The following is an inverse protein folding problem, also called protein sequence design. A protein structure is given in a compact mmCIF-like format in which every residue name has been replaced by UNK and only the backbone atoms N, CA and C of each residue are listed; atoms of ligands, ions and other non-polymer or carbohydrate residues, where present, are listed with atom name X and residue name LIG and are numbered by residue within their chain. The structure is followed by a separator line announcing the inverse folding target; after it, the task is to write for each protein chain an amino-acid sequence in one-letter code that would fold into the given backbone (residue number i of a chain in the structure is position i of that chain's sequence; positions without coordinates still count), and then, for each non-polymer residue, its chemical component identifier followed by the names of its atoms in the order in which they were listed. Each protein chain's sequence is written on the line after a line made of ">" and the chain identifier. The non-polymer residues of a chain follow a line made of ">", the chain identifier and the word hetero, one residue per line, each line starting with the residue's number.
data_IF_196723264736
#
_entry.id   IF_196723264736
#
_cell.length_a   1.000
_cell.length_b   1.000
_cell.length_c   1.000
_cell.angle_alpha   90.00
_cell.angle_beta   90.00
_cell.angle_gamma   90.00
#
_symmetry.space_group_name_H-M   'P 1'
#
loop_
_entity.id
_entity.type
_entity.pdbx_description
1 polymer ?
#
# COMPACT_ATOMS: atom_id res chain seq x y z
N UNK A 1 -0.94 2.16 -7.55
CA UNK A 1 -2.33 1.60 -7.42
C UNK A 1 -3.21 2.79 -8.59
N UNK A 2 -3.19 4.10 -7.45
CA UNK A 2 -3.83 5.57 -7.68
C UNK A 2 -3.64 5.85 -8.83
N UNK A 3 -2.01 5.54 -9.37
CA UNK A 3 -1.20 6.15 -10.95
C UNK A 3 -1.94 5.23 -11.72
N UNK A 4 -2.19 3.53 -11.98
CA UNK A 4 -2.09 2.95 -12.41
C UNK A 4 -3.43 3.07 -12.92
N UNK A 5 -4.00 3.75 -12.13
CA UNK A 5 -5.99 3.83 -12.59
C UNK A 5 -6.34 4.98 -12.77
N UNK A 6 -5.19 5.94 -13.31
CA UNK A 6 -5.21 7.60 -13.37
C UNK A 6 -6.34 8.37 -12.55
N UNK A 7 -6.26 7.76 -11.64
CA UNK A 7 -7.39 8.53 -10.72
C UNK A 7 -6.76 9.97 -9.52
N UNK A 8 -7.67 10.92 -10.15
CA UNK A 8 -7.45 12.30 -9.96
C UNK A 8 -8.31 12.67 -8.43
N UNK A 9 -9.21 12.05 -7.63
CA UNK A 9 -10.00 12.44 -6.80
C UNK A 9 -9.79 11.50 -5.62
N UNK A 10 -9.23 11.56 -4.63
CA UNK A 10 -9.45 10.71 -3.71
C UNK A 10 -10.31 10.93 -2.84
N UNK A 11 -10.70 10.36 -1.48
CA UNK A 11 -11.47 10.52 0.02
C UNK A 11 -10.83 9.69 1.02
N UNK A 12 -10.48 9.68 2.06
CA UNK A 12 -9.95 9.00 3.38
C UNK A 12 -10.32 9.38 4.67
N UNK A 13 -10.34 8.69 5.96
CA UNK A 13 -10.45 9.33 6.68
C UNK A 13 -9.78 10.17 7.41
N UNK A 14 -10.45 11.00 7.79
CA UNK A 14 -9.47 12.43 8.46
C UNK A 14 -8.23 11.76 9.57
N UNK A 15 -8.53 10.64 10.07
CA UNK A 15 -7.94 9.77 11.15
C UNK A 15 -7.05 9.00 10.42
N UNK A 16 -6.27 8.74 9.91
CA UNK A 16 -4.94 7.55 9.34
C UNK A 16 -3.81 7.98 9.42
N UNK A 17 -2.83 7.40 8.34
CA UNK A 17 -1.42 7.45 8.62
C UNK A 17 -1.10 8.74 7.64
N UNK A 18 -0.19 9.42 8.33
CA UNK A 18 -0.21 10.89 7.04
C UNK A 18 0.93 10.74 5.81
N UNK A 19 1.33 9.48 5.37
CA UNK A 19 2.04 9.21 4.00
C UNK A 19 0.49 9.16 3.03
N UNK A 20 -0.44 8.91 3.51
CA UNK A 20 -1.55 8.48 2.39
C UNK A 20 -2.11 9.84 2.18
N UNK A 21 -2.96 10.94 2.17
CA UNK A 21 -3.17 12.20 2.23
C UNK A 21 -1.40 12.88 1.50
N UNK A 22 -0.35 12.42 2.10
CA UNK A 22 0.87 12.80 1.19
C UNK A 22 1.30 12.55 -0.32
N UNK A 23 1.24 11.61 -0.40
CA UNK A 23 1.20 10.30 -1.45
C UNK A 23 -0.24 11.20 -2.59
N UNK A 24 -1.42 11.53 -2.00
CA UNK A 24 -2.30 12.39 -2.77
C UNK A 24 -1.50 13.78 -3.78
N UNK A 25 -1.31 14.21 -2.91
CA UNK A 25 -0.26 15.86 -3.01
C UNK A 25 0.81 15.92 -4.00
N UNK A 26 1.92 14.62 -3.42
CA UNK A 26 2.97 14.09 -4.38
C UNK A 26 1.96 14.04 -5.84
N UNK A 27 1.02 13.33 -6.10
CA UNK A 27 0.50 12.62 -6.84
C UNK A 27 -0.29 13.91 -8.13
N UNK A 28 -0.22 14.69 -7.31
CA UNK A 28 -1.64 15.77 -7.90
C UNK A 28 -3.08 15.43 -7.75
N UNK A 29 -3.10 14.77 -7.39
CA UNK A 29 -4.61 14.21 -6.56
C UNK A 29 -5.31 15.00 -5.93
N UNK A 30 -6.50 15.48 -5.98
CA UNK A 30 -7.68 16.18 -5.26
C UNK A 30 -7.78 15.40 -3.91
N UNK A 31 -7.42 15.95 -3.11
CA UNK A 31 -7.77 14.86 -1.84
C UNK A 31 -9.31 15.19 -0.95
N UNK A 32 -9.47 15.20 -0.39
CA UNK A 32 -10.84 14.94 0.26
C UNK A 32 -10.80 14.34 2.08
N UNK A 33 -11.52 15.01 2.97
CA UNK A 33 -11.23 14.11 4.21
C UNK A 33 -12.95 13.98 4.40
N UNK A 34 -13.06 12.00 5.14
CA UNK A 34 -14.04 11.47 5.37
C UNK A 34 -14.13 11.68 6.85
N UNK A 35 -15.41 11.87 7.77
CA UNK A 35 -15.42 12.10 9.32
C UNK A 35 -15.82 10.07 9.49
N UNK A 36 -14.90 9.34 9.11
CA UNK A 36 -15.30 8.13 8.92
C UNK A 36 -14.24 7.32 10.34
N UNK A 37 -14.57 6.44 11.18
CA UNK A 37 -14.29 5.18 11.87
C UNK A 37 -14.01 4.16 11.51
N UNK A 38 -13.22 3.85 11.06
CA UNK A 38 -12.44 2.67 10.68
C UNK A 38 -11.83 1.69 11.56
N UNK A 39 -11.69 0.18 10.86
CA UNK A 39 -11.01 -0.67 11.39
C UNK A 39 -10.58 -1.19 10.66
N UNK A 40 -9.34 -2.26 10.89
CA UNK A 40 -8.50 -2.91 10.13
C UNK A 40 -7.72 -2.41 8.36
N UNK A 41 -8.95 -1.95 7.94
CA UNK A 41 -8.85 -1.53 6.33
C UNK A 41 -9.88 -0.17 6.22
N UNK A 42 -10.30 0.27 4.64
CA UNK A 42 -10.61 1.49 4.71
C UNK A 42 -10.43 1.73 3.07
N UNK A 43 -11.29 1.95 2.13
CA UNK A 43 -11.58 2.26 1.04
C UNK A 43 -10.87 3.80 0.64
N UNK A 44 -9.82 3.79 -0.42
CA UNK A 44 -9.15 5.27 -1.01
C UNK A 44 -10.55 5.37 -2.21
N UNK A 45 -11.05 6.30 -1.53
CA UNK A 45 -12.10 7.21 -2.38
C UNK A 45 -13.46 6.11 -2.59
N UNK A 46 -14.03 6.23 -4.04
CA UNK A 46 -14.62 5.12 -4.79
C UNK A 46 -13.75 4.22 -5.29
N UNK A 47 -12.43 3.81 -4.89
CA UNK A 47 -11.93 3.06 -5.31
C UNK A 47 -11.69 1.60 -5.42
N UNK A 48 -11.80 0.71 -5.71
CA UNK A 48 -11.40 -0.28 -5.24
C UNK A 48 -9.92 -0.43 -4.82
N UNK A 49 -9.00 0.29 -4.76
CA UNK A 49 -8.16 0.55 -3.65
C UNK A 49 -8.40 0.57 -1.90
N UNK A 50 -8.18 -0.38 -1.65
CA UNK A 50 -8.28 -0.52 -0.06
C UNK A 50 -6.71 -0.27 1.00
N UNK A 51 -6.44 0.72 1.93
CA UNK A 51 -5.22 0.66 2.99
C UNK A 51 -5.56 0.31 3.68
N UNK A 52 -5.08 -1.39 3.80
CA UNK A 52 -5.03 -2.18 4.83
C UNK A 52 -3.79 -2.91 5.68
N UNK A 53 -3.14 -1.61 5.62
CA UNK A 53 -1.67 -1.45 6.55
C UNK A 53 -1.39 -1.89 7.42
N UNK A 54 -2.84 -2.34 8.36
CA UNK A 54 -2.37 -2.69 9.97
C UNK A 54 -3.48 -4.38 9.19
N UNK A 55 -4.10 -4.72 8.85
CA UNK A 55 -4.59 -5.85 8.87
C UNK A 55 -3.71 -7.05 8.18
N UNK A 56 -3.42 -7.54 8.89
CA UNK A 56 -2.66 -8.80 8.71
C UNK A 56 -3.65 -10.31 9.16
N UNK A 57 -3.83 -10.59 8.65
CA UNK A 57 -4.85 -11.64 9.36
C UNK A 57 -4.53 -13.08 7.75
N UNK A 58 -4.81 -14.11 8.40
CA UNK A 58 -4.97 -15.45 7.50
C UNK A 58 -6.02 -15.06 6.96
N UNK A 59 -6.17 -15.55 4.96
CA UNK A 59 -7.42 -14.92 4.63
C UNK A 59 -8.10 -14.20 4.11
N UNK A 60 -7.74 -13.17 4.63
CA UNK A 60 -8.06 -11.35 5.27
C UNK A 60 -8.26 -10.81 3.62
N UNK A 61 -7.68 -11.51 2.14
CA UNK A 61 -8.07 -10.87 1.21
C UNK A 61 -9.09 -11.04 0.79
N UNK A 62 -9.26 -9.40 0.41
CA UNK A 62 -11.01 -8.72 -0.07
C UNK A 62 -10.94 -8.91 -1.74
N UNK A 63 -12.06 -9.74 -2.04
CA UNK A 63 -11.45 -9.89 -3.77
C UNK A 63 -11.94 -8.93 -4.17
N UNK A 64 -11.40 -8.93 -5.42
CA UNK A 64 -11.50 -7.56 -6.53
C UNK A 64 -11.06 -5.92 -6.05
N UNK A 65 -10.07 -6.54 -4.96
CA UNK A 65 -9.53 -5.02 -4.53
C UNK A 65 -8.26 -4.81 -4.66
N UNK A 66 -6.75 -3.96 -4.76
CA UNK A 66 -6.08 -3.53 -4.46
C UNK A 66 -5.68 -3.42 -2.88
N UNK A 67 -5.62 -4.84 -2.45
CA UNK A 67 -5.37 -4.67 -0.92
C UNK A 67 -3.69 -3.99 -0.53
N UNK A 68 -3.57 -2.80 -0.19
CA UNK A 68 -2.20 -2.41 0.29
C UNK A 68 -1.88 -3.06 1.68
N UNK A 69 -1.07 -3.91 1.70
CA UNK A 69 -0.08 -3.82 3.01
C UNK A 69 1.10 -3.07 3.38
N UNK A 70 1.58 -3.17 4.84
CA UNK A 70 2.59 -2.40 5.33
C UNK A 70 3.19 -3.10 5.90
N UNK A 71 4.75 -3.51 5.71
CA UNK A 71 6.00 -4.21 6.47
C UNK A 71 6.38 -3.44 6.90
N UNK A 72 6.17 -2.20 7.65
CA UNK A 72 6.82 -0.77 8.40
C UNK A 72 7.54 -1.37 9.76
N UNK A 73 8.35 -1.02 10.54
CA UNK A 73 8.43 -1.61 11.92
C UNK A 73 8.02 -1.52 12.94
N UNK A 74 6.58 -1.21 12.84
CA UNK A 74 5.78 -1.13 13.85
C UNK A 74 4.61 -2.37 13.55
N UNK A 75 4.79 -2.90 12.49
CA UNK A 75 3.51 -4.05 11.65
C UNK A 75 3.82 -5.24 12.08
N UNK A 76 2.57 -5.95 11.57
CA UNK A 76 2.85 -7.47 12.61
C UNK A 76 3.79 -7.77 11.71
N UNK A 77 3.96 -7.64 10.44
CA UNK A 77 5.15 -8.88 9.65
C UNK A 77 6.61 -7.53 9.33
N UNK A 78 6.65 -7.34 10.96
CA UNK A 78 8.06 -6.11 10.49
C UNK A 78 8.99 -6.52 10.03
N UNK A 79 9.32 -5.39 8.52
CA UNK A 79 10.77 -5.64 8.15
C UNK A 79 11.43 -4.83 8.32
N UNK A 80 11.21 -3.22 8.53
CA UNK A 80 11.78 -2.50 8.32
C UNK A 80 10.79 -1.13 7.44
N UNK A 81 10.75 -1.43 6.79
CA UNK A 81 10.09 -0.49 5.30
C UNK A 81 9.57 -1.87 4.62
N UNK A 82 8.60 -1.47 3.57
CA UNK A 82 7.83 -1.80 2.78
C UNK A 82 6.40 -2.27 2.77
N UNK A 83 6.30 -3.14 1.68
CA UNK A 83 4.73 -3.33 1.65
C UNK A 83 4.59 -4.43 0.62
N UNK A 84 3.27 -4.22 0.60
CA UNK A 84 2.83 -5.59 -0.58
C UNK A 84 1.66 -5.39 -1.38
N UNK A 85 0.98 -5.69 -2.25
CA UNK A 85 -0.52 -5.07 -2.87
C UNK A 85 -0.56 -6.91 -3.46
N UNK A 86 -2.19 -7.12 -2.96
CA UNK A 86 -2.60 -8.34 -3.18
C UNK A 86 -3.54 -7.59 -3.84
N UNK A 87 -3.98 -8.75 -5.15
CA UNK A 87 -4.65 -8.68 -6.02
C UNK A 87 -5.25 -9.86 -6.91
N UNK A 88 -6.56 -10.08 -7.39
CA UNK A 88 -6.44 -11.13 -8.06
C UNK A 88 -6.46 -10.63 -9.72
N UNK A 89 -6.69 -9.65 -10.04
CA UNK A 89 -6.41 -9.33 -11.38
C UNK A 89 -5.10 -9.10 -11.66
N UNK A 90 -4.63 -10.39 -12.24
CA UNK A 90 -3.22 -11.17 -12.96
C UNK A 90 -2.45 -9.52 -13.57
N UNK A 91 -3.48 -8.87 -14.92
CA UNK A 91 -3.04 -8.09 -15.82
C UNK A 91 -2.32 -6.59 -15.19
N UNK A 92 -3.53 -6.34 -14.02
CA UNK A 92 -3.09 -5.22 -13.22
C UNK A 92 -1.74 -5.97 -12.28
N UNK A 93 -1.70 -6.55 -11.87
CA UNK A 93 -0.02 -7.02 -10.97
C UNK A 93 0.86 -7.50 -11.52
N UNK A 94 0.94 -8.00 -13.51
CA UNK A 94 1.77 -7.56 -14.08
C UNK A 94 2.79 -5.86 -14.02
N UNK A 95 1.59 -4.91 -14.47
CA UNK A 95 1.81 -3.75 -14.82
C UNK A 95 1.90 -3.04 -13.34
N UNK A 96 2.01 -3.25 -12.17
CA UNK A 96 2.03 -3.13 -10.87
C UNK A 96 3.28 -3.44 -10.47
N UNK A 97 3.91 -4.64 -11.21
CA UNK A 97 5.51 -5.12 -10.96
C UNK A 97 6.14 -4.89 -11.97
N UNK A 98 6.46 -4.30 -13.09
CA UNK A 98 6.92 -3.32 -14.24
C UNK A 98 6.67 -1.88 -13.20
N UNK A 99 5.77 -1.52 -12.96
CA UNK A 99 5.99 0.18 -12.20
C UNK A 99 6.92 -0.10 -11.18
N UNK A 100 7.02 -0.77 -10.22
CA UNK A 100 7.90 -0.95 -9.30
C UNK A 100 9.21 -1.10 -9.65
N UNK A 101 9.83 -1.87 -10.86
CA UNK A 101 10.91 -2.11 -10.88
C UNK A 101 11.30 -1.40 -12.00
N UNK A 102 11.44 0.34 -12.04
CA UNK A 102 11.49 1.08 -13.23
C UNK A 102 10.74 0.60 -14.39
N UNK A 103 9.81 0.10 -14.63
CA UNK A 103 9.07 0.40 -15.54
C UNK A 103 9.69 -1.22 -16.48
N UNK A 104 10.07 -1.88 -15.99
CA UNK A 104 10.57 -3.40 -16.42
C UNK A 104 10.80 -4.46 -15.57
N UNK A 105 10.73 -5.68 -16.20
CA UNK A 105 10.54 -7.07 -15.57
C UNK A 105 12.27 -7.44 -15.14
N UNK A 106 11.89 -8.37 -14.20
CA UNK A 106 13.24 -8.41 -13.78
C UNK A 106 13.86 -9.50 -13.95
N UNK A 107 13.47 -10.51 -14.83
CA UNK A 107 13.55 -12.20 -15.73
C UNK A 107 14.39 -11.41 -16.96
N UNK A 108 14.21 -10.01 -17.37
CA UNK A 108 14.60 -10.13 -18.66
C UNK A 108 15.51 -9.05 -18.90
N UNK A 109 16.99 -9.21 -19.43
CA UNK A 109 18.21 -8.05 -19.28
C UNK A 109 17.48 -7.13 -19.65
N UNK A 110 17.94 -5.84 -19.27
CA UNK A 110 17.78 -4.28 -19.49
C UNK A 110 17.40 -4.20 -21.45
N UNK A 111 18.74 -4.47 -21.61
CA UNK A 111 18.83 -4.06 -22.73
C UNK A 111 17.96 -4.75 -24.03
N UNK A 112 17.54 -5.81 -23.77
CA UNK A 112 16.40 -6.73 -24.50
C UNK A 112 14.50 -6.44 -24.00
N UNK A 113 14.61 -5.55 -23.71
CA UNK A 113 13.57 -4.80 -22.89
C UNK A 113 12.81 -3.51 -23.61
N UNK A 114 11.88 -3.36 -23.98
CA UNK A 114 11.14 -2.05 -25.07
C UNK A 114 10.41 -1.57 -23.40
N UNK A 115 10.86 -0.31 -23.02
CA UNK A 115 10.87 0.12 -21.66
C UNK A 115 8.97 1.34 -22.30
N UNK A 116 7.99 0.67 -22.28
CA UNK A 116 6.90 1.77 -22.56
C UNK A 116 6.22 2.78 -21.26
N UNK A 117 6.50 2.29 -20.15
CA UNK A 117 5.89 2.96 -18.90
C UNK A 117 6.94 3.23 -17.95
N UNK A 118 6.56 5.01 -17.35
CA UNK A 118 7.53 5.14 -16.05
C UNK A 118 7.17 4.19 -15.29
N UNK A 119 8.49 4.17 -14.57
CA UNK A 119 8.64 3.10 -12.74
C UNK A 119 8.94 3.87 -11.85
N UNK A 120 9.31 3.17 -10.81
CA UNK A 120 9.61 3.25 -10.06
C UNK A 120 10.40 2.55 -9.30
N UNK A 121 11.50 2.94 -8.58
CA UNK A 121 12.61 1.75 -7.99
C UNK A 121 11.92 1.17 -6.40
N UNK A 122 11.01 0.84 -6.62
CA UNK A 122 10.02 0.89 -5.39
C UNK A 122 10.25 -0.94 -4.95
N UNK A 123 10.79 -1.86 -5.53
CA UNK A 123 11.30 -3.41 -5.66
C UNK A 123 11.94 -3.52 -4.27
N UNK A 124 11.87 -4.35 -3.73
CA UNK A 124 12.15 -5.81 -2.26
C UNK A 124 13.30 -6.13 -2.56
N UNK A 125 14.15 -5.38 -1.47
CA UNK A 125 15.71 -6.08 -1.77
C UNK A 125 15.78 -7.78 -1.39
N UNK A 126 16.81 -8.65 -2.29
CA UNK A 126 16.33 -9.99 -1.77
C UNK A 126 16.79 -10.68 -0.17
N UNK A 127 17.53 -9.21 0.60
CA UNK A 127 17.61 -9.40 1.93
C UNK A 127 16.79 -9.48 2.56
N UNK A 128 15.81 -8.01 2.50
CA UNK A 128 14.19 -8.34 2.80
C UNK A 128 13.46 -8.86 2.48
N UNK A 129 13.26 -9.65 1.76
CA UNK A 129 12.85 -10.48 1.05
C UNK A 129 13.19 -12.01 1.70
N UNK A 130 14.34 -12.49 1.65
CA UNK A 130 14.21 -13.66 2.82
C UNK A 130 14.16 -13.21 4.09
N UNK A 131 14.64 -12.44 4.60
CA UNK A 131 13.97 -12.00 6.18
C UNK A 131 12.39 -11.91 6.33
N UNK A 132 11.63 -11.38 5.21
CA UNK A 132 10.28 -11.58 5.41
C UNK A 132 9.98 -13.09 5.40
N UNK A 133 10.87 -13.96 4.34
CA UNK A 133 10.12 -15.31 4.33
C UNK A 133 10.86 -16.24 5.80
N UNK A 134 11.68 -15.48 6.61
CA UNK A 134 11.87 -16.35 8.26
C UNK A 134 11.39 -15.64 8.81
N UNK A 135 10.24 -14.47 9.00
CA UNK A 135 9.70 -14.09 9.71
C UNK A 135 8.03 -14.58 9.67
N UNK A 136 7.70 -14.60 8.18
CA UNK A 136 6.34 -15.12 7.73
C UNK A 136 5.37 -16.23 8.83
N UNK A 137 6.93 -17.38 9.07
CA UNK A 137 5.86 -18.48 10.56
C UNK A 137 5.30 -17.90 11.62
N UNK A 138 6.11 -17.20 12.54
CA UNK A 138 5.87 -16.65 13.55
C UNK A 138 5.24 -15.59 13.44
N UNK A 139 4.86 -14.61 12.08
CA UNK A 139 4.04 -13.76 12.34
C UNK A 139 2.31 -14.16 11.80
N UNK A 140 2.51 -15.64 11.40
CA UNK A 140 1.05 -16.54 10.70
C UNK A 140 0.68 -17.02 12.27
N UNK A 141 1.72 -17.14 12.94
CA UNK A 141 1.07 -18.29 14.33
C UNK A 141 0.71 -17.26 15.09
N UNK A 142 0.74 -15.98 15.02
CA UNK A 142 0.51 -14.91 16.52
C UNK A 142 -0.49 -13.88 16.25
N UNK A 143 -1.47 -13.82 17.27
CA UNK A 143 -2.55 -12.39 17.00
C UNK A 143 -1.41 -11.07 16.74
N UNK A 144 -1.91 -9.77 15.28
CA UNK A 144 -1.43 -8.54 15.69
C UNK A 144 -2.14 -8.23 16.39
N UNK A 145 -1.46 -6.50 16.67
CA UNK A 145 -2.03 -5.36 17.63
C UNK A 145 -3.22 -5.16 16.57
N UNK A 146 -4.20 -4.74 17.50
CA UNK A 146 -5.64 -4.13 17.24
C UNK A 146 -5.19 -2.83 17.11
N UNK A 147 -5.43 -2.18 16.07
CA UNK A 147 -5.31 -0.96 16.04
C UNK A 147 -6.87 -0.39 16.54
N UNK A 148 -6.96 1.38 16.86
CA UNK A 148 -7.96 2.03 16.77
C UNK A 148 -8.13 3.16 16.14
N UNK A 149 -9.17 4.11 16.29
CA UNK A 149 -9.35 5.56 16.02
C UNK A 149 -7.97 6.10 16.57
N UNK A 150 -7.95 6.20 17.91
CA UNK A 150 -7.08 6.95 18.43
C UNK A 150 -5.80 6.42 18.57
N UNK A 151 -5.32 5.51 17.99
CA UNK A 151 -3.90 5.45 17.31
C UNK A 151 -3.36 6.36 16.57
N UNK A 152 -4.77 7.00 15.51
CA UNK A 152 -4.29 8.41 14.79
C UNK A 152 -4.51 9.77 15.13
N UNK A 153 -3.75 10.68 14.35
CA UNK A 153 -4.31 12.06 15.28
C UNK A 153 -5.24 12.59 14.28
N UNK A 154 -6.04 13.38 14.72
CA UNK A 154 -6.69 14.38 13.34
C UNK A 154 -5.95 15.03 12.14
N UNK A 155 -5.66 14.16 11.42
CA UNK A 155 -5.04 15.15 10.33
C UNK A 155 -5.15 16.25 9.72
N UNK A 156 -6.53 17.06 10.12
CA UNK A 156 -7.65 18.08 8.72
C UNK A 156 -6.64 19.13 9.95
N UNK A 157 -6.12 19.18 11.61
CA UNK A 157 -6.03 20.53 12.29
C UNK A 157 -4.42 20.74 12.07
N UNK A 158 -3.78 19.36 11.41
CA UNK A 158 -2.32 20.01 10.94
C UNK A 158 -1.71 21.01 9.89
N UNK A 159 -0.75 21.62 10.12
CA UNK A 159 -0.82 22.92 9.26
C UNK A 159 -1.21 22.94 7.93
N UNK A 160 -0.10 21.65 7.81
CA UNK A 160 0.25 21.32 6.32
C UNK A 160 -1.00 20.44 5.27
N UNK A 161 -1.88 20.50 5.91
CA UNK A 161 -3.12 20.24 5.85
C UNK A 161 -4.83 21.69 5.47
N UNK A 162 -3.88 22.79 6.07
CA UNK A 162 -4.83 23.64 6.37
C UNK A 162 -4.62 24.52 4.92
#
# INVERSE_FOLDING_TARGET
>A
CLRDQEIKKISVPHRTYISVPFLASKLGIELRWRDEVWQDYYFIGDTNIIDAAVLWEKNSYIPNTFMCLSFQFRKHLSLGRGGMILTNDEEAALRLKKMSYDGRLPDIPWREQDISSIGYHYYMTPETAQLGLQKLPAAMSTKPKKWTIEDWPDLTIMEIFK
#
